data_IF_329729326569
#
_entry.id   IF_329729326569
#
_cell.length_a   1.000
_cell.length_b   1.000
_cell.length_c   1.000
_cell.angle_alpha   90.00
_cell.angle_beta   90.00
_cell.angle_gamma   90.00
#
_symmetry.space_group_name_H-M   'P 1'
#
loop_
_entity.id
_entity.type
_entity.pdbx_description
1 polymer ?
#
# COMPACT_ATOMS: atom_id res chain seq x y z
N UNK A 1 -6.28 -15.49 -25.58
CA UNK A 1 -7.29 -14.34 -25.89
C UNK A 1 -7.30 -12.98 -25.44
N UNK A 2 -7.13 -11.99 -26.38
CA UNK A 2 -7.17 -10.51 -25.74
C UNK A 2 -8.06 -9.71 -25.23
N UNK A 3 -7.96 -10.01 -23.70
CA UNK A 3 -9.12 -9.10 -23.11
C UNK A 3 -8.87 -7.69 -23.91
N UNK A 4 -10.50 -7.32 -24.27
CA UNK A 4 -10.40 -6.06 -25.17
C UNK A 4 -11.12 -5.06 -23.70
N UNK A 5 -10.14 -4.80 -22.95
CA UNK A 5 -10.75 -3.51 -21.45
C UNK A 5 -10.39 -2.18 -22.46
N UNK A 6 -11.24 -1.78 -22.66
CA UNK A 6 -11.54 -0.28 -23.78
C UNK A 6 -11.97 0.41 -22.58
N UNK A 7 -11.45 1.07 -21.54
CA UNK A 7 -11.81 1.78 -20.85
C UNK A 7 -11.34 3.63 -21.51
N UNK A 8 -12.51 4.46 -21.73
CA UNK A 8 -12.37 5.45 -22.36
C UNK A 8 -12.10 6.37 -21.39
N UNK A 9 -10.87 7.21 -21.47
CA UNK A 9 -11.29 7.92 -20.37
C UNK A 9 -12.32 9.22 -20.57
N UNK A 10 -12.99 9.50 -19.57
CA UNK A 10 -13.59 10.65 -19.73
C UNK A 10 -13.42 11.99 -18.93
N UNK A 11 -12.20 12.21 -18.13
CA UNK A 11 -11.57 12.96 -17.31
C UNK A 11 -10.36 12.11 -16.72
N UNK A 12 -9.60 13.19 -16.43
CA UNK A 12 -8.11 12.77 -15.67
C UNK A 12 -7.77 13.64 -14.91
N UNK A 13 -7.50 13.47 -13.60
CA UNK A 13 -6.69 14.08 -12.63
C UNK A 13 -5.63 13.67 -11.97
N UNK A 14 -4.25 13.52 -12.48
CA UNK A 14 -3.18 13.77 -11.91
C UNK A 14 -2.60 13.68 -10.79
N UNK A 15 -3.52 13.99 -9.79
CA UNK A 15 -3.95 13.71 -8.11
C UNK A 15 -4.82 13.17 -7.64
N UNK A 16 -5.74 12.40 -8.58
CA UNK A 16 -6.64 11.59 -7.98
C UNK A 16 -5.95 10.32 -7.13
N UNK A 17 -6.30 10.16 -6.14
CA UNK A 17 -6.29 8.91 -5.76
C UNK A 17 -6.70 7.13 -5.92
N UNK A 18 -7.54 7.51 -6.35
CA UNK A 18 -8.76 7.16 -7.16
C UNK A 18 -8.08 6.44 -8.31
N UNK A 19 -7.88 4.57 -8.84
CA UNK A 19 -7.20 4.17 -9.84
C UNK A 19 -8.40 3.24 -10.20
N UNK A 20 -8.01 3.70 -11.49
CA UNK A 20 -9.45 2.79 -12.61
C UNK A 20 -9.33 1.36 -12.33
N UNK A 21 -7.92 0.65 -12.37
CA UNK A 21 -7.52 -1.13 -12.39
C UNK A 21 -6.41 -0.93 -11.67
N UNK A 22 -6.40 -1.72 -10.33
CA UNK A 22 -5.83 -2.33 -9.40
C UNK A 22 -5.11 -3.72 -9.13
N UNK A 23 -4.09 -3.94 -9.87
CA UNK A 23 -3.26 -5.56 -10.21
C UNK A 23 -2.75 -5.45 -8.56
N UNK A 24 -3.63 -6.33 -8.12
CA UNK A 24 -2.97 -7.23 -6.87
C UNK A 24 -1.47 -7.64 -6.93
N UNK A 25 -1.13 -7.16 -5.66
CA UNK A 25 0.31 -8.13 -5.52
C UNK A 25 -0.01 -9.06 -5.65
N UNK A 26 1.18 -10.10 -6.52
CA UNK A 26 1.06 -11.69 -6.45
C UNK A 26 1.32 -12.34 -5.34
N UNK A 27 1.42 -12.00 -3.84
CA UNK A 27 2.00 -12.09 -2.52
C UNK A 27 0.84 -12.31 -1.70
N UNK A 28 -0.40 -13.20 -2.35
CA UNK A 28 -1.43 -12.92 -1.41
C UNK A 28 -1.05 -14.28 -0.25
N UNK A 29 -0.83 -14.23 1.02
CA UNK A 29 -0.58 -15.04 2.15
C UNK A 29 -1.71 -15.99 2.24
N UNK A 30 -2.18 -17.17 1.98
CA UNK A 30 -3.66 -17.65 2.35
C UNK A 30 -3.47 -18.51 3.38
N UNK A 31 -2.40 -17.67 4.70
CA UNK A 31 -2.50 -18.68 5.76
C UNK A 31 -2.36 -17.56 6.64
N UNK A 32 -3.23 -17.80 7.95
CA UNK A 32 -3.46 -16.80 8.93
C UNK A 32 -1.91 -16.36 9.80
N UNK A 33 -1.82 -15.38 9.47
CA UNK A 33 -0.61 -15.08 10.10
C UNK A 33 -0.53 -14.45 11.74
N UNK A 34 0.58 -14.57 12.41
CA UNK A 34 0.78 -13.69 14.07
C UNK A 34 0.33 -11.85 13.57
N UNK A 35 -0.23 -11.33 14.49
CA UNK A 35 -0.41 -9.69 14.10
C UNK A 35 1.54 -9.24 14.16
N UNK A 36 2.04 -9.94 14.95
CA UNK A 36 3.01 -9.29 14.98
C UNK A 36 4.14 -10.00 13.43
N UNK A 37 3.60 -10.41 12.69
CA UNK A 37 3.93 -10.86 11.37
C UNK A 37 3.68 -9.53 10.29
N UNK A 38 2.27 -9.76 10.64
CA UNK A 38 1.31 -8.83 9.31
C UNK A 38 1.85 -7.43 9.95
N UNK A 39 2.25 -7.07 10.92
CA UNK A 39 3.18 -5.86 11.72
C UNK A 39 4.36 -5.25 10.88
N UNK A 40 4.90 -6.25 10.54
CA UNK A 40 6.51 -6.14 10.34
C UNK A 40 6.73 -6.51 8.69
N UNK A 41 5.33 -6.89 8.27
CA UNK A 41 5.36 -6.56 6.96
C UNK A 41 4.94 -5.80 5.84
N UNK A 42 3.65 -4.83 6.79
CA UNK A 42 3.63 -3.84 6.86
C UNK A 42 4.45 -2.54 6.93
N UNK A 43 5.11 -2.38 7.73
CA UNK A 43 5.92 -1.95 8.00
C UNK A 43 7.17 -1.50 7.29
N UNK A 44 7.42 -3.10 6.66
CA UNK A 44 8.12 -2.94 5.16
C UNK A 44 7.76 -2.67 3.78
N UNK A 45 6.28 -2.22 3.82
CA UNK A 45 5.60 -2.33 2.65
C UNK A 45 5.66 -0.21 2.55
N UNK A 46 5.85 -0.17 3.79
CA UNK A 46 5.53 1.48 4.15
C UNK A 46 6.90 2.02 3.29
N UNK A 47 8.13 1.49 3.93
CA UNK A 47 9.32 1.72 3.84
C UNK A 47 9.87 1.56 2.10
N UNK A 48 8.92 1.18 1.56
CA UNK A 48 9.31 0.95 -0.09
C UNK A 48 8.45 2.10 -1.11
N UNK A 49 7.40 2.75 -0.26
CA UNK A 49 6.73 3.55 -0.57
C UNK A 49 7.13 5.35 0.17
N UNK A 50 8.95 5.47 0.60
CA UNK A 50 9.35 6.13 1.06
C UNK A 50 8.57 7.07 2.10
N UNK A 51 8.30 6.07 3.44
CA UNK A 51 8.37 5.86 4.36
C UNK A 51 9.47 6.09 5.64
N UNK A 52 9.54 6.63 6.60
CA UNK A 52 10.56 6.66 7.07
C UNK A 52 10.04 5.90 8.00
N UNK A 53 10.89 5.08 8.93
CA UNK A 53 10.36 4.18 10.68
C UNK A 53 11.11 4.58 11.46
N UNK A 54 10.01 5.00 12.60
CA UNK A 54 10.83 5.36 13.67
C UNK A 54 10.25 5.20 14.59
N UNK A 55 11.17 4.38 15.46
CA UNK A 55 10.77 3.35 16.97
C UNK A 55 10.55 4.18 18.20
N UNK A 56 8.94 4.62 18.03
CA UNK A 56 8.87 5.32 19.20
C UNK A 56 8.39 4.62 20.33
N UNK A 57 9.02 4.42 21.42
CA UNK A 57 9.13 3.47 22.70
C UNK A 57 8.67 4.56 24.13
N UNK A 58 8.18 5.40 24.18
CA UNK A 58 7.99 6.07 25.22
C UNK A 58 7.03 7.44 24.78
N UNK A 59 6.50 8.38 25.87
CA UNK A 59 5.73 9.60 25.62
C UNK A 59 6.69 10.80 25.09
N UNK A 60 7.24 10.25 23.67
CA UNK A 60 8.08 11.48 22.99
C UNK A 60 7.37 11.89 22.32
N UNK A 61 7.30 13.42 22.09
CA UNK A 61 5.87 14.14 21.28
C UNK A 61 6.66 14.49 20.20
N UNK A 62 6.01 13.92 18.75
CA UNK A 62 6.71 13.81 17.52
C UNK A 62 6.37 15.86 17.54
N UNK A 63 7.57 16.20 17.66
CA UNK A 63 7.71 18.28 17.43
C UNK A 63 7.71 18.45 15.97
N UNK A 64 6.41 18.71 16.19
CA UNK A 64 6.24 19.11 14.04
C UNK A 64 7.03 20.58 13.72
#
# INVERSE_FOLDING_TARGET
MPNNNRYTLVAENPQSTVVAEYLADSVRVAHYQSEADLERAFIKQLKTQAYEYLPIISDVVIQT
#
